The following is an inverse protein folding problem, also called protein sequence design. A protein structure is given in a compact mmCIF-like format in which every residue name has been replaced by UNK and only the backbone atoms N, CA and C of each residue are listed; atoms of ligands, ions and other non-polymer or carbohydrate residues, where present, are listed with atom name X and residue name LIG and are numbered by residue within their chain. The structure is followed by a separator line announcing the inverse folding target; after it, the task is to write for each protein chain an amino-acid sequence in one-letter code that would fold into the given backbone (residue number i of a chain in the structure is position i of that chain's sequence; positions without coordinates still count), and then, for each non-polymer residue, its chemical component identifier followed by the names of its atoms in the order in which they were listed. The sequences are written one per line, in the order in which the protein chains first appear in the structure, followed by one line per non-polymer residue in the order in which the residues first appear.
data_IF_802182586391
#
_entry.id   IF_802182586391
#
_cell.length_a   1.000
_cell.length_b   1.000
_cell.length_c   1.000
_cell.angle_alpha   90.00
_cell.angle_beta   90.00
_cell.angle_gamma   90.00
#
_symmetry.space_group_name_H-M   'P 1'
#
loop_
_entity.id
_entity.type
_entity.pdbx_description
1 polymer ?
#
# COMPACT_ATOMS: atom_id res chain seq x y z
N UNK A 1 7.40 9.78 29.19
CA UNK A 1 7.25 9.00 27.64
C UNK A 1 6.77 10.09 26.79
N UNK A 2 6.74 11.07 25.79
CA UNK A 2 6.19 11.91 25.39
C UNK A 2 5.67 11.02 23.77
N UNK A 3 4.82 10.93 23.68
CA UNK A 3 4.73 10.19 22.41
C UNK A 3 4.06 10.95 21.76
N UNK A 4 5.28 11.06 20.47
CA UNK A 4 5.09 12.25 19.77
C UNK A 4 3.38 12.17 19.10
N UNK A 5 2.84 12.99 18.80
CA UNK A 5 1.95 14.07 18.05
C UNK A 5 1.52 13.32 17.19
N UNK A 6 2.64 13.48 16.25
CA UNK A 6 3.15 12.75 15.17
C UNK A 6 2.28 10.75 14.73
N UNK A 7 3.18 10.49 15.68
CA UNK A 7 2.94 8.68 16.32
C UNK A 7 1.45 8.45 16.43
N UNK A 8 0.80 9.54 17.39
CA UNK A 8 -0.70 9.49 17.92
C UNK A 8 -1.59 9.72 16.29
N UNK A 9 -1.43 10.51 15.49
CA UNK A 9 -1.90 10.94 14.15
C UNK A 9 -1.94 9.16 13.40
N UNK A 10 -0.90 8.76 12.99
CA UNK A 10 -0.67 7.86 12.47
C UNK A 10 -1.24 6.53 12.76
N UNK A 11 -1.28 6.50 14.29
CA UNK A 11 -1.74 5.27 15.01
C UNK A 11 -3.66 5.64 14.65
N UNK A 12 -4.12 6.52 14.74
CA UNK A 12 -5.57 7.32 14.88
C UNK A 12 -6.43 6.67 13.13
N UNK A 13 -5.29 6.77 12.30
CA UNK A 13 -5.43 7.10 10.61
C UNK A 13 -5.61 5.65 10.57
N UNK A 14 -4.56 4.65 10.81
CA UNK A 14 -4.74 3.21 10.90
C UNK A 14 -5.81 2.68 11.20
N UNK A 15 -6.15 2.75 12.54
CA UNK A 15 -7.17 2.34 13.36
C UNK A 15 -8.70 2.78 12.61
N UNK A 16 -8.81 3.64 12.30
CA UNK A 16 -9.64 4.05 11.16
C UNK A 16 -10.00 3.62 10.31
N UNK A 17 -8.62 3.40 9.72
CA UNK A 17 -8.46 2.53 8.08
C UNK A 17 -8.84 1.26 8.02
N UNK A 18 -8.45 0.50 9.35
CA UNK A 18 -8.53 -1.03 9.65
C UNK A 18 -9.95 -1.06 9.73
N UNK A 19 -10.73 -0.33 10.72
CA UNK A 19 -12.00 -0.58 11.42
C UNK A 19 -13.01 -0.42 9.66
N UNK A 20 -12.92 1.06 9.00
CA UNK A 20 -13.31 0.74 7.81
C UNK A 20 -13.34 -0.40 6.67
N UNK A 21 -11.84 -1.04 6.70
CA UNK A 21 -11.70 -2.23 5.85
C UNK A 21 -12.73 -3.27 6.68
N UNK A 22 -12.39 -3.22 7.91
CA UNK A 22 -13.33 -4.40 8.39
C UNK A 22 -14.68 -4.64 8.42
N UNK A 23 -15.17 -3.37 8.70
CA UNK A 23 -16.55 -2.99 8.05
C UNK A 23 -16.95 -3.31 6.74
N UNK A 24 -15.75 -3.12 5.31
CA UNK A 24 -16.32 -3.37 4.64
C UNK A 24 -16.33 -4.92 4.28
N UNK A 25 -15.36 -5.74 4.56
CA UNK A 25 -15.37 -6.99 4.67
C UNK A 25 -16.32 -7.68 5.47
N UNK A 26 -17.01 -7.38 6.75
CA UNK A 26 -17.98 -7.62 7.58
C UNK A 26 -19.33 -7.87 6.77
N UNK A 27 -19.30 -6.20 6.36
CA UNK A 27 -20.78 -6.26 5.61
C UNK A 27 -21.14 -5.99 4.42
N UNK A 28 -20.13 -6.09 3.91
CA UNK A 28 -20.29 -6.02 2.29
C UNK A 28 -20.70 -7.47 1.75
N UNK A 29 -20.57 -8.36 2.37
CA UNK A 29 -21.42 -9.98 2.45
C UNK A 29 -22.86 -9.61 1.66
N UNK A 30 -23.82 -8.66 2.45
CA UNK A 30 -25.06 -8.40 2.41
C UNK A 30 -25.58 -7.27 0.97
N UNK A 31 -24.41 -7.26 0.04
CA UNK A 31 -25.33 -6.34 -1.19
C UNK A 31 -25.20 -5.11 -1.30
N UNK A 32 -24.83 -4.44 -0.56
CA UNK A 32 -24.63 -2.85 -0.22
C UNK A 32 -23.39 -2.00 -1.44
N UNK A 33 -22.63 -2.48 -1.70
CA UNK A 33 -21.44 -2.43 -2.75
C UNK A 33 -21.19 -3.43 -3.85
N UNK A 34 -22.48 -3.13 -4.63
CA UNK A 34 -22.93 -3.90 -6.25
C UNK A 34 -22.00 -2.80 -7.28
N UNK A 35 -21.30 -1.33 -6.73
CA UNK A 35 -21.28 -0.69 -7.29
C UNK A 35 -19.51 -0.67 -7.54
N UNK A 36 -19.31 -0.90 -9.24
CA UNK A 36 -18.20 -0.75 -9.81
C UNK A 36 -17.33 0.41 -9.64
N UNK A 37 -17.97 1.13 -9.43
CA UNK A 37 -17.88 2.81 -9.39
C UNK A 37 -16.44 2.83 -7.89
N UNK A 38 -17.11 2.24 -6.99
CA UNK A 38 -16.96 2.49 -5.37
C UNK A 38 -15.05 1.64 -5.67
N UNK A 39 -15.04 0.58 -6.44
CA UNK A 39 -13.75 -0.24 -6.53
C UNK A 39 -13.41 0.32 -7.54
N UNK A 40 -13.18 1.10 -8.55
CA UNK A 40 -12.75 2.11 -9.23
C UNK A 40 -12.40 3.46 -8.17
N UNK A 41 -12.76 3.77 -7.52
CA UNK A 41 -12.45 5.24 -6.35
C UNK A 41 -11.14 4.21 -5.47
N UNK A 42 -11.56 3.46 -5.20
CA UNK A 42 -10.66 1.96 -4.21
C UNK A 42 -9.28 2.35 -5.01
N UNK A 43 -9.21 1.50 -6.43
CA UNK A 43 -8.12 1.93 -7.46
C UNK A 43 -7.27 2.66 -7.41
N UNK A 44 -8.00 3.67 -7.84
CA UNK A 44 -7.13 5.13 -7.89
C UNK A 44 -6.54 5.77 -6.51
N UNK A 45 -7.62 5.46 -5.42
CA UNK A 45 -7.09 6.06 -4.07
C UNK A 45 -6.14 5.57 -3.58
N UNK A 46 -6.09 3.79 -4.13
CA UNK A 46 -4.35 3.50 -3.76
C UNK A 46 -3.38 3.58 -4.99
N UNK A 47 -3.57 3.33 -5.78
CA UNK A 47 -2.71 4.04 -7.24
C UNK A 47 -1.78 4.72 -7.42
N UNK A 48 -3.02 6.73 -6.67
CA UNK A 48 -2.24 7.70 -6.61
C UNK A 48 -0.92 8.03 -5.85
N UNK A 49 -1.20 7.13 -3.93
CA UNK A 49 0.64 6.84 -2.93
C UNK A 49 1.46 6.36 -4.10
N UNK A 50 0.69 5.15 -4.76
CA UNK A 50 1.92 4.20 -5.54
C UNK A 50 2.61 5.24 -6.09
N UNK A 51 1.79 5.57 -7.47
CA UNK A 51 2.44 6.59 -8.79
C UNK A 51 3.42 8.08 -7.66
N UNK A 52 3.31 8.37 -6.64
CA UNK A 52 4.00 9.32 -6.07
C UNK A 52 4.93 8.29 -5.32
N UNK A 53 4.61 7.87 -4.41
CA UNK A 53 6.04 7.29 -3.81
C UNK A 53 6.97 6.11 -5.03
N UNK A 54 6.79 5.58 -5.87
CA UNK A 54 7.59 5.05 -7.31
C UNK A 54 8.31 6.06 -8.04
N UNK A 55 7.17 7.43 -8.30
CA UNK A 55 8.42 8.57 -9.04
C UNK A 55 8.98 8.81 -7.77
N UNK A 56 9.21 8.96 -6.62
CA UNK A 56 9.86 9.78 -5.76
C UNK A 56 11.05 8.17 -5.36
N UNK A 57 11.43 7.34 -5.54
CA UNK A 57 12.71 6.09 -6.05
C UNK A 57 13.50 6.70 -7.03
N UNK A 58 12.96 7.31 -7.88
CA UNK A 58 14.23 7.95 -8.99
C UNK A 58 14.21 9.53 -8.71
N UNK A 59 13.53 10.41 -7.72
CA UNK A 59 13.91 11.37 -7.67
C UNK A 59 14.84 11.97 -6.21
N UNK A 60 14.49 11.30 -5.44
CA UNK A 60 15.15 10.71 -4.40
C UNK A 60 15.37 9.45 -3.85
N UNK A 61 16.35 8.63 -4.78
CA UNK A 61 16.77 7.26 -4.84
C UNK A 61 18.00 7.67 -3.71
N UNK A 62 18.80 8.93 -3.34
CA UNK A 62 20.00 8.64 -2.34
C UNK A 62 19.18 8.57 -1.34
N UNK A 63 17.97 9.11 -0.85
CA UNK A 63 17.87 9.16 0.50
C UNK A 63 17.24 8.17 0.77
N UNK A 64 16.53 7.63 -0.32
CA UNK A 64 15.94 6.47 0.04
C UNK A 64 16.94 4.66 0.52
N UNK A 65 17.97 5.09 -0.70
CA UNK A 65 19.14 4.14 -0.82
C UNK A 65 19.38 3.98 1.08
N UNK A 66 19.80 5.20 1.78
CA UNK A 66 19.92 4.93 3.03
C UNK A 66 19.16 4.56 3.78
N UNK A 67 17.77 4.22 3.29
CA UNK A 67 16.76 2.73 4.77
C UNK A 67 17.25 1.91 4.19
N UNK A 68 17.80 1.32 2.90
CA UNK A 68 17.93 -0.17 2.53
C UNK A 68 19.00 -0.73 3.81
N UNK A 69 19.01 -1.47 4.28
CA UNK A 69 19.69 -2.49 5.07
C UNK A 69 20.74 -2.78 4.76
N UNK A 70 22.22 -2.46 5.45
CA UNK A 70 23.87 -2.61 5.01
C UNK A 70 23.93 -3.76 4.49
N UNK A 71 23.13 -4.75 4.98
CA UNK A 71 23.52 -6.02 4.31
C UNK A 71 23.61 -6.44 2.71
N UNK A 72 22.17 -5.84 2.57
CA UNK A 72 22.14 -5.63 0.98
C UNK A 72 22.78 -5.24 0.10
N UNK A 73 23.33 -5.46 -1.02
CA UNK A 73 24.28 -4.89 -2.16
C UNK A 73 23.24 -4.05 -3.22
N UNK A 74 23.78 -3.12 -3.55
CA UNK A 74 23.63 -2.32 -4.76
C UNK A 74 21.85 -1.76 -4.28
N UNK A 75 22.28 -0.84 -3.37
CA UNK A 75 21.24 -0.10 -2.53
C UNK A 75 20.45 0.94 -3.38
N UNK A 76 20.87 1.64 -4.50
CA UNK A 76 20.41 2.53 -5.85
C UNK A 76 19.48 1.66 -6.40
N UNK A 77 20.38 0.34 -7.04
CA UNK A 77 19.71 -0.23 -7.59
C UNK A 77 18.11 -1.11 -7.49
N UNK A 78 18.55 -1.68 -6.35
CA UNK A 78 17.77 -2.22 -5.55
C UNK A 78 16.04 -0.55 -5.39
N UNK A 79 16.50 0.65 -5.07
CA UNK A 79 15.16 1.45 -4.71
C UNK A 79 15.10 1.70 -6.09
N UNK A 80 15.97 1.64 -7.21
CA UNK A 80 14.97 2.06 -8.64
C UNK A 80 14.41 0.74 -9.03
N UNK A 81 14.66 -0.46 -9.31
CA UNK A 81 13.51 -1.73 -9.17
C UNK A 81 12.36 -1.73 -8.68
N UNK A 82 12.71 -1.53 -6.97
CA UNK A 82 11.17 -1.35 -6.90
C UNK A 82 9.96 0.16 -6.59
N UNK A 83 10.68 0.89 -7.30
CA UNK A 83 10.03 1.77 -8.32
C UNK A 83 9.42 1.83 -9.50
N UNK A 84 10.50 1.08 -10.27
CA UNK A 84 9.58 0.68 -10.94
C UNK A 84 8.36 -0.40 -11.50
N UNK A 85 8.59 -1.29 -10.16
CA UNK A 85 7.72 -2.69 -10.07
C UNK A 85 6.51 -1.45 -9.51
N UNK A 86 6.76 -0.48 -8.39
CA UNK A 86 5.56 0.11 -7.86
C UNK A 86 4.91 0.93 -9.10
N UNK A 87 5.36 1.90 -9.97
CA UNK A 87 4.70 2.47 -10.85
C UNK A 87 4.41 1.56 -11.83
N UNK A 88 4.39 0.22 -12.16
CA UNK A 88 3.82 -0.81 -13.33
C UNK A 88 2.63 -1.06 -12.54
N UNK A 89 2.80 -1.75 -10.96
CA UNK A 89 2.07 -1.91 -10.46
C UNK A 89 0.72 -1.05 -10.44
N UNK A 90 0.99 0.63 -9.72
CA UNK A 90 -0.18 1.07 -10.03
C UNK A 90 -1.01 1.40 -11.04
N UNK A 91 -0.12 1.55 -12.48
CA UNK A 91 -0.52 1.07 -14.11
C UNK A 91 -1.50 0.23 -13.79
N UNK A 92 -1.15 -1.21 -13.34
CA UNK A 92 -1.62 -2.21 -13.67
C UNK A 92 -2.75 -2.37 -12.77
N UNK A 93 -2.91 -1.82 -11.46
CA UNK A 93 -3.80 -1.56 -10.61
C UNK A 93 -5.14 -0.98 -11.29
N UNK A 94 -4.57 -0.40 -12.16
CA UNK A 94 -5.99 0.77 -12.99
C UNK A 94 -6.73 0.22 -14.21
N UNK A 95 -5.77 -0.61 -14.80
CA UNK A 95 -6.27 -1.89 -15.69
C UNK A 95 -6.91 -2.92 -14.97
N UNK A 96 -8.50 -2.67 -15.32
CA UNK A 96 -9.60 -3.96 -14.96
C UNK A 96 -8.65 -5.19 -15.62
N UNK A 97 -8.01 -5.46 -16.61
CA UNK A 97 -7.68 -7.11 -17.03
C UNK A 97 -6.78 -7.77 -15.95
N UNK A 98 -5.72 -6.41 -15.53
CA UNK A 98 -4.27 -6.56 -14.63
C UNK A 98 -4.52 -6.33 -13.23
N UNK A 99 -6.20 -5.99 -12.78
CA UNK A 99 -5.38 -5.01 -11.57
C UNK A 99 -5.57 -6.32 -10.34
N UNK A 100 -5.75 -7.77 -10.77
CA UNK A 100 -5.89 -8.94 -9.84
C UNK A 100 -4.19 -9.21 -9.74
N UNK A 101 -3.81 -9.15 -10.87
CA UNK A 101 -2.08 -9.59 -10.49
C UNK A 101 -1.50 -7.97 -10.36
N UNK A 102 -1.44 -7.03 -10.73
CA UNK A 102 -0.77 -6.15 -10.25
C UNK A 102 -0.86 -5.88 -8.38
N UNK A 103 -2.44 -5.97 -7.98
CA UNK A 103 -2.51 -6.36 -6.43
C UNK A 103 -1.92 -7.35 -5.85
N UNK A 104 -1.73 -8.24 -6.65
CA UNK A 104 -1.44 -9.31 -5.39
C UNK A 104 0.51 -9.11 -6.00
N UNK A 105 1.00 -8.31 -7.16
CA UNK A 105 2.32 -8.49 -7.12
C UNK A 105 3.00 -7.02 -6.06
N UNK A 106 2.06 -6.18 -5.89
CA UNK A 106 2.39 -5.39 -4.92
C UNK A 106 2.31 -5.35 -3.98
N UNK A 107 1.18 -6.23 -3.17
CA UNK A 107 1.76 -7.23 -2.07
C UNK A 107 2.59 -7.74 -1.69
N UNK A 108 2.66 -8.70 -2.69
CA UNK A 108 4.07 -9.12 -2.27
C UNK A 108 5.70 -8.08 -2.19
N UNK A 109 5.42 -7.03 -3.05
CA UNK A 109 6.61 -6.04 -2.90
C UNK A 109 6.59 -5.32 -1.79
N UNK A 110 5.28 -5.41 -1.29
CA UNK A 110 5.21 -4.63 0.23
C UNK A 110 5.66 -5.23 0.88
N UNK A 111 6.00 -6.80 1.28
CA UNK A 111 6.38 -7.66 1.68
C UNK A 111 7.38 -7.72 1.76
N UNK A 112 8.01 -7.74 0.71
CA UNK A 112 9.40 -7.96 0.08
C UNK A 112 10.48 -6.40 0.81
N UNK A 113 9.63 -5.87 0.95
CA UNK A 113 10.51 -3.82 1.02
C UNK A 113 10.15 -4.04 2.69
N UNK A 114 9.47 -5.12 3.42
CA UNK A 114 9.70 -4.90 4.86
C UNK A 114 10.76 -4.69 5.68
N UNK A 115 11.67 -5.31 5.28
CA UNK A 115 13.08 -5.19 6.11
C UNK A 115 13.79 -3.48 5.85
N UNK A 116 13.28 -3.14 5.24
CA UNK A 116 13.67 -1.54 4.41
C UNK A 116 12.85 -0.59 5.40
N UNK A 117 11.64 -1.29 5.85
CA UNK A 117 10.70 -0.67 6.56
C UNK A 117 10.80 -0.56 8.39
N UNK A 118 11.56 -1.72 8.91
CA UNK A 118 12.37 -2.30 9.94
C UNK A 118 13.28 -1.12 9.85
N UNK A 119 14.34 -1.25 9.78
CA UNK A 119 15.78 -0.92 9.21
C UNK A 119 15.56 1.39 9.45
N UNK A 120 14.36 1.33 8.90
CA UNK A 120 14.37 2.83 8.65
C UNK A 120 13.31 3.39 9.68
N UNK A 121 12.83 2.86 10.80
CA UNK A 121 11.98 2.96 11.98
C UNK A 121 12.73 3.76 13.24
N UNK A 122 12.41 5.02 13.56
CA UNK A 122 13.35 5.54 14.86
C UNK A 122 13.87 5.88 13.75
N UNK A 123 14.83 6.40 12.08
CA UNK A 123 15.55 6.94 12.23
C UNK A 123 15.28 8.55 11.91
N UNK A 124 16.23 9.10 11.52
CA UNK A 124 15.76 10.82 10.89
C UNK A 124 16.45 10.23 9.32
N UNK A 125 15.38 10.99 8.20
CA UNK A 125 15.98 10.36 6.95
C UNK A 125 15.24 11.84 6.31
N UNK A 126 16.08 12.58 5.44
CA UNK A 126 16.11 13.88 4.71
C UNK A 126 15.17 14.76 5.79
N UNK A 127 15.82 14.62 7.26
CA UNK A 127 14.99 15.68 7.97
C UNK A 127 13.51 15.00 8.78
N UNK A 128 13.14 14.33 8.39
CA UNK A 128 12.21 13.36 8.94
C UNK A 128 12.12 12.46 9.80
N UNK A 129 11.55 12.52 10.78
CA UNK A 129 11.43 11.36 11.76
C UNK A 129 10.74 10.02 11.33
N UNK A 130 11.10 9.16 11.40
CA UNK A 130 10.40 8.20 10.57
C UNK A 130 9.32 7.42 11.93
N UNK A 131 8.43 6.85 11.72
CA UNK A 131 7.47 5.93 12.33
C UNK A 131 8.02 4.94 13.32
N UNK A 132 7.86 4.34 14.41
CA UNK A 132 8.19 3.76 14.90
C UNK A 132 7.99 2.04 14.35
N UNK A 133 8.10 0.91 14.42
CA UNK A 133 8.37 -0.31 14.14
C UNK A 133 6.40 -0.58 14.38
N UNK A 134 5.99 -0.37 15.03
CA UNK A 134 4.73 -1.37 15.36
C UNK A 134 4.10 -0.03 14.86
N UNK A 135 4.33 0.98 14.40
CA UNK A 135 3.01 2.32 13.29
C UNK A 135 3.30 1.32 11.81
N UNK A 136 5.05 1.23 11.52
CA UNK A 136 5.44 1.04 10.10
C UNK A 136 4.18 -0.21 9.97
N UNK A 137 4.47 -1.13 10.52
CA UNK A 137 4.10 -2.88 10.80
C UNK A 137 2.30 -2.52 10.35
N UNK A 138 1.87 -2.14 11.12
CA UNK A 138 0.12 -1.61 10.84
C UNK A 138 -0.29 -0.76 9.22
N UNK A 139 0.15 0.04 9.40
CA UNK A 139 0.47 1.19 8.03
C UNK A 139 0.31 0.10 6.60
N UNK A 140 1.95 -0.46 6.82
CA UNK A 140 2.07 -1.99 6.34
C UNK A 140 0.76 -2.92 5.85
N UNK A 141 0.51 -3.45 6.67
CA UNK A 141 -0.84 -4.22 6.80
C UNK A 141 -2.29 -3.68 6.21
N UNK A 142 -2.22 -2.64 6.72
CA UNK A 142 -3.33 -1.89 6.23
C UNK A 142 -3.11 -1.65 4.52
N UNK A 143 -2.19 -1.52 4.33
CA UNK A 143 -2.22 -0.81 2.72
C UNK A 143 -2.17 -2.38 1.61
N UNK A 144 -1.72 -3.17 2.45
CA UNK A 144 -1.71 -4.43 1.93
C UNK A 144 -2.89 -4.99 1.88
N UNK A 145 -4.17 -4.76 2.88
CA UNK A 145 -5.34 -5.11 2.83
C UNK A 145 -6.36 -4.37 1.57
N UNK A 146 -5.98 -3.39 1.99
CA UNK A 146 -6.29 -1.93 0.88
C UNK A 146 -5.92 -2.74 -0.85
N UNK A 147 -4.51 -2.88 -1.23
CA UNK A 147 -4.19 -3.32 -2.24
C UNK A 147 -5.09 -4.74 -2.85
N UNK A 148 -5.07 -5.97 -1.45
CA UNK A 148 -5.91 -7.13 -2.25
C UNK A 148 -7.74 -6.62 -2.12
N UNK A 149 -8.03 -5.57 -1.88
CA UNK A 149 -9.77 -4.94 -1.62
C UNK A 149 -9.59 -4.29 -2.97
N UNK A 150 -8.68 -3.73 -4.05
CA UNK A 150 -8.35 -3.09 -5.00
C UNK A 150 -8.87 -3.98 -5.90
N UNK A 151 -7.28 -5.32 -5.88
CA UNK A 151 -7.87 -5.90 -7.06
C UNK A 151 -8.65 -6.91 -7.14
N UNK A 152 -9.07 -7.24 -6.02
CA UNK A 152 -10.00 -8.42 -5.98
C UNK A 152 -11.75 -8.22 -6.07
N UNK A 153 -12.27 -7.02 -5.52
CA UNK A 153 -12.88 -6.49 -5.52
C UNK A 153 -14.53 -7.43 -4.78
N UNK A 154 -15.55 -7.08 -5.16
CA UNK A 154 -16.57 -7.66 -4.70
C UNK A 154 -17.14 -8.61 -6.10
N UNK A 155 -17.13 -9.90 -5.86
CA UNK A 155 -17.40 -10.62 -6.87
C UNK A 155 -18.87 -10.43 -7.64
N UNK A 156 -18.89 -10.40 -9.09
CA UNK A 156 -20.06 -10.07 -9.95
C UNK A 156 -20.75 -11.02 -9.38
N UNK A 157 -21.83 -10.45 -9.13
CA UNK A 157 -23.10 -11.87 -9.19
C UNK A 157 -23.29 -12.33 -10.45
N UNK A 158 -23.37 -13.36 -10.40
CA UNK A 158 -23.54 -14.30 -11.75
C UNK A 158 -24.61 -13.70 -12.18
N UNK A 159 -25.11 -13.38 -13.13
CA UNK A 159 -25.94 -12.53 -13.84
C UNK A 159 -27.21 -13.73 -13.97
N UNK A 160 -28.16 -13.87 -13.28
CA UNK A 160 -29.07 -15.26 -13.40
C UNK A 160 -29.80 -14.88 -15.01
N UNK A 161 -29.71 -15.34 -15.94
CA UNK A 161 -30.01 -15.24 -16.89
C UNK A 161 -31.12 -15.54 -17.02
N UNK A 162 -32.40 -14.45 -16.85
CA UNK A 162 -33.53 -14.70 -16.94
C UNK A 162 -34.27 -15.02 -18.41
N UNK A 163 -34.53 -16.57 -18.89
CA UNK A 163 -34.84 -17.19 -20.18
C UNK A 163 -36.36 -16.85 -19.88
#
# INVERSE_FOLDING_TARGET
MITDGGEMVYLITTVVLISTVARYFLWGRKGLFSFGWLQWILRVAVALPLLVSGTAHFTRTALMAMIVPPFLPYHSQLVLLSGVLELAGAVGLLLPAFARAASASLALLMIVIFPANVYAANKYVGGLHMPSVPVRLAMQVVYILLLLMAGWGVPRGTGESLD
#
